data_IF_501329436718
#
_entry.id   IF_501329436718
#
_cell.length_a   1.000
_cell.length_b   1.000
_cell.length_c   1.000
_cell.angle_alpha   90.00
_cell.angle_beta   90.00
_cell.angle_gamma   90.00
#
_symmetry.space_group_name_H-M   'P 1'
#
loop_
_entity.id
_entity.type
_entity.pdbx_description
1 polymer ?
#
# COMPACT_ATOMS: atom_id res chain seq x y z
N UNK A 1 35.80 -56.95 -57.98
CA UNK A 1 34.11 -55.99 -57.89
C UNK A 1 33.90 -55.43 -57.06
N UNK A 2 34.71 -54.25 -56.26
CA UNK A 2 34.27 -53.90 -54.89
C UNK A 2 33.72 -52.51 -55.24
N UNK A 3 32.84 -52.66 -54.63
CA UNK A 3 31.86 -51.73 -54.45
C UNK A 3 31.65 -50.90 -53.46
N UNK A 4 32.29 -49.80 -53.08
CA UNK A 4 32.16 -48.52 -51.61
C UNK A 4 30.91 -48.15 -51.21
N UNK A 5 29.96 -48.40 -50.46
CA UNK A 5 29.11 -47.54 -50.17
C UNK A 5 29.80 -46.26 -49.28
N UNK A 6 29.28 -44.87 -49.22
CA UNK A 6 29.58 -43.90 -48.92
C UNK A 6 28.55 -43.83 -47.20
N UNK A 7 28.65 -44.03 -46.09
CA UNK A 7 27.97 -43.24 -44.74
C UNK A 7 27.99 -42.05 -44.82
N UNK A 8 26.88 -41.25 -45.12
CA UNK A 8 26.68 -40.16 -44.52
C UNK A 8 26.21 -39.86 -43.00
N UNK A 9 26.83 -39.13 -42.27
CA UNK A 9 27.15 -38.89 -41.05
C UNK A 9 25.79 -37.67 -40.76
N UNK A 10 24.58 -37.75 -40.31
CA UNK A 10 24.17 -36.72 -39.81
C UNK A 10 24.31 -36.18 -38.29
N UNK A 11 24.62 -34.98 -38.40
CA UNK A 11 25.42 -34.46 -37.35
C UNK A 11 23.76 -33.58 -36.58
N UNK A 12 23.48 -34.07 -35.87
CA UNK A 12 22.16 -33.45 -35.19
C UNK A 12 22.64 -32.39 -34.09
N UNK A 13 22.78 -31.05 -34.72
CA UNK A 13 22.81 -30.07 -33.83
C UNK A 13 21.45 -30.38 -33.08
N UNK A 14 21.81 -30.03 -31.73
CA UNK A 14 20.76 -29.89 -30.55
C UNK A 14 21.18 -28.19 -30.34
N UNK A 15 20.18 -27.58 -30.90
CA UNK A 15 19.44 -25.73 -30.46
C UNK A 15 18.94 -26.21 -29.05
N UNK A 16 20.11 -25.52 -28.03
CA UNK A 16 19.21 -25.34 -26.60
C UNK A 16 18.91 -23.95 -27.07
N UNK A 17 17.15 -23.91 -27.02
CA UNK A 17 16.68 -22.84 -27.20
C UNK A 17 16.58 -22.06 -25.44
N UNK A 18 16.86 -21.40 -25.06
CA UNK A 18 17.35 -20.56 -23.88
C UNK A 18 15.91 -19.59 -24.23
N UNK A 19 14.54 -19.86 -23.34
CA UNK A 19 13.39 -19.17 -23.47
C UNK A 19 13.81 -18.41 -22.14
N UNK A 20 14.38 -16.98 -22.56
CA UNK A 20 14.00 -16.07 -21.58
C UNK A 20 12.59 -15.95 -21.43
N UNK A 21 12.14 -15.78 -19.70
CA UNK A 21 10.05 -15.31 -19.00
C UNK A 21 11.04 -13.99 -19.44
N UNK A 22 10.46 -13.30 -20.57
CA UNK A 22 10.13 -12.18 -19.62
C UNK A 22 8.82 -12.34 -19.30
N UNK A 23 8.73 -11.97 -18.01
CA UNK A 23 7.67 -11.34 -17.15
C UNK A 23 7.36 -10.52 -17.41
N UNK A 24 6.42 -10.24 -18.41
CA UNK A 24 5.35 -8.95 -18.47
C UNK A 24 5.15 -8.19 -17.17
N UNK A 25 5.98 -7.43 -16.66
CA UNK A 25 5.42 -6.59 -16.41
C UNK A 25 4.15 -5.81 -17.04
N UNK A 26 3.46 -6.53 -16.34
CA UNK A 26 1.70 -5.44 -16.30
C UNK A 26 1.28 -4.46 -16.01
N UNK A 27 1.60 -3.67 -16.69
CA UNK A 27 2.05 -2.04 -16.13
C UNK A 27 0.34 -2.09 -15.51
N UNK A 28 -0.27 -1.48 -14.48
CA UNK A 28 -1.61 -1.82 -14.29
C UNK A 28 -2.28 -0.83 -14.86
N UNK A 29 -3.29 -1.05 -16.05
CA UNK A 29 -4.34 -0.67 -16.93
C UNK A 29 -4.50 0.73 -16.80
N UNK A 30 -4.22 1.64 -17.10
CA UNK A 30 -4.47 2.88 -16.13
C UNK A 30 -5.84 2.98 -16.17
N UNK A 31 -6.40 2.54 -14.68
CA UNK A 31 -8.17 3.02 -14.57
C UNK A 31 -8.27 4.11 -14.92
N UNK A 32 -9.41 4.15 -15.64
CA UNK A 32 -9.55 5.45 -16.06
C UNK A 32 -10.00 7.08 -14.78
N UNK A 33 -8.73 7.74 -14.52
CA UNK A 33 -8.83 9.18 -13.88
C UNK A 33 -8.16 8.51 -12.41
N UNK A 34 -7.15 7.29 -12.06
CA UNK A 34 -5.83 7.21 -11.32
C UNK A 34 -5.04 7.71 -12.08
N UNK A 35 -4.19 8.36 -11.33
CA UNK A 35 -2.44 8.96 -10.89
C UNK A 35 -1.76 8.02 -10.27
N UNK A 36 -0.69 7.75 -10.07
CA UNK A 36 -0.14 6.79 -9.49
C UNK A 36 0.49 8.01 -8.58
N UNK A 37 0.74 7.53 -7.10
CA UNK A 37 1.58 8.23 -6.29
C UNK A 37 3.19 7.91 -6.04
N UNK A 38 3.03 6.31 -6.67
CA UNK A 38 4.73 6.08 -6.31
C UNK A 38 5.09 5.54 -7.71
N UNK A 39 6.46 5.85 -7.95
CA UNK A 39 6.98 6.03 -9.64
C UNK A 39 7.15 4.57 -9.57
N UNK A 40 7.66 4.08 -8.73
CA UNK A 40 8.66 2.23 -8.74
C UNK A 40 9.72 2.36 -8.48
N UNK A 41 10.49 3.39 -8.32
CA UNK A 41 12.07 3.60 -8.46
C UNK A 41 12.55 4.58 -7.30
N UNK A 42 11.64 5.42 -6.44
CA UNK A 42 12.72 6.63 -5.45
C UNK A 42 11.12 7.17 -4.37
N UNK A 43 10.93 7.47 -3.65
CA UNK A 43 10.29 8.61 -2.70
C UNK A 43 9.94 9.64 -3.84
N UNK A 44 10.97 10.04 -4.66
CA UNK A 44 9.67 11.65 -5.23
C UNK A 44 8.64 11.47 -4.76
N UNK A 45 7.99 13.00 -4.18
CA UNK A 45 6.82 13.02 -3.82
C UNK A 45 6.35 12.64 -2.57
N UNK A 46 6.75 12.16 -1.53
CA UNK A 46 6.70 11.88 -0.32
C UNK A 46 8.11 12.37 0.45
N UNK A 47 7.83 12.36 2.00
CA UNK A 47 8.67 13.06 2.80
C UNK A 47 8.53 12.01 3.92
N UNK A 48 9.79 11.80 4.47
CA UNK A 48 9.87 10.39 5.95
C UNK A 48 11.13 10.47 6.34
N UNK A 49 11.46 9.70 7.30
CA UNK A 49 12.68 9.29 7.55
C UNK A 49 13.30 8.21 6.81
N UNK A 50 14.01 8.02 5.89
CA UNK A 50 15.09 7.15 4.84
C UNK A 50 15.72 5.89 5.15
N UNK A 51 15.85 6.06 7.01
CA UNK A 51 16.31 4.88 7.48
C UNK A 51 15.40 3.93 7.87
N UNK A 52 14.25 4.34 7.95
CA UNK A 52 13.09 3.31 7.37
C UNK A 52 12.29 3.17 6.43
N UNK A 53 12.21 4.07 5.89
CA UNK A 53 11.16 3.79 4.68
C UNK A 53 12.31 3.93 3.02
N UNK A 54 12.29 3.25 2.66
CA UNK A 54 13.00 2.96 1.31
C UNK A 54 12.05 1.76 0.12
N UNK A 55 12.80 2.08 -0.86
CA UNK A 55 12.67 1.15 -2.17
C UNK A 55 12.78 0.04 -2.47
N UNK A 56 11.89 -1.27 -2.63
CA UNK A 56 12.79 -2.53 -2.75
C UNK A 56 11.34 -3.24 -3.90
N UNK A 57 12.52 -3.10 -5.02
CA UNK A 57 11.70 -3.61 -5.82
C UNK A 57 10.43 -2.53 -6.39
N UNK A 58 9.19 -3.57 -6.52
CA UNK A 58 8.16 -2.57 -6.77
C UNK A 58 7.08 -1.58 -5.72
N UNK A 59 7.65 -1.64 -4.76
CA UNK A 59 7.21 -1.26 -3.46
C UNK A 59 7.94 -0.38 -2.73
N UNK A 60 7.21 0.80 -2.21
CA UNK A 60 7.68 1.26 -0.73
C UNK A 60 7.49 0.23 0.84
N UNK A 61 8.74 0.66 1.33
CA UNK A 61 9.03 -0.56 2.67
C UNK A 61 8.91 -0.03 3.35
N UNK A 62 8.44 -0.16 4.62
CA UNK A 62 8.79 0.69 5.96
C UNK A 62 9.16 -1.12 6.50
N UNK A 63 10.89 -0.37 7.21
CA UNK A 63 11.44 -1.44 7.82
C UNK A 63 11.98 -1.20 9.16
N UNK A 64 11.38 -1.14 10.18
CA UNK A 64 11.89 -1.14 11.90
C UNK A 64 12.18 -2.03 12.44
N UNK A 65 13.35 -1.90 13.16
CA UNK A 65 14.36 -2.55 13.81
C UNK A 65 13.62 -2.35 15.31
N UNK A 66 12.34 -1.63 15.52
CA UNK A 66 12.22 -1.29 16.74
C UNK A 66 12.38 0.28 17.20
N UNK A 67 10.75 1.02 17.38
CA UNK A 67 11.00 2.34 17.34
C UNK A 67 10.53 3.17 18.94
N UNK A 68 10.78 4.20 19.39
CA UNK A 68 10.05 4.76 20.79
C UNK A 68 8.45 5.49 20.12
N UNK A 69 8.51 6.19 18.66
CA UNK A 69 7.09 7.09 18.59
C UNK A 69 7.34 6.54 16.94
N UNK A 70 6.06 6.81 16.51
CA UNK A 70 5.69 6.40 15.05
C UNK A 70 6.18 7.22 13.93
N UNK A 71 6.14 6.67 12.83
CA UNK A 71 7.32 7.55 11.96
C UNK A 71 5.80 7.48 10.62
N UNK A 72 6.19 8.06 9.92
CA UNK A 72 5.13 8.31 8.60
C UNK A 72 5.89 8.93 7.77
N UNK A 73 5.77 7.80 6.54
CA UNK A 73 6.05 8.67 5.31
C UNK A 73 5.09 9.21 4.32
N UNK A 74 4.88 10.80 4.50
CA UNK A 74 4.02 11.54 4.36
C UNK A 74 4.24 12.02 2.49
N UNK A 75 2.76 12.14 1.69
CA UNK A 75 2.62 12.90 0.54
C UNK A 75 3.53 14.49 0.72
N UNK A 76 3.98 14.92 -0.40
CA UNK A 76 4.07 16.23 -0.47
C UNK A 76 2.53 17.40 -1.02
N UNK A 77 2.03 16.09 -1.28
CA UNK A 77 0.65 16.81 -1.92
C UNK A 77 -0.39 16.68 -0.65
N UNK A 78 -1.56 17.60 -0.73
CA UNK A 78 -2.68 17.27 -0.08
C UNK A 78 -3.88 16.46 -1.05
N UNK A 79 -4.88 16.17 -0.39
CA UNK A 79 -6.30 15.69 -0.92
C UNK A 79 -7.51 15.64 -0.35
N UNK A 80 -8.44 16.03 -1.44
CA UNK A 80 -9.63 16.54 -0.81
C UNK A 80 -10.80 15.36 -0.89
N UNK A 81 -11.60 15.48 -1.81
CA UNK A 81 -12.39 14.52 -2.42
C UNK A 81 -11.12 12.85 -3.51
N UNK A 82 -11.52 12.15 -3.11
CA UNK A 82 -10.60 10.90 -3.77
C UNK A 82 -11.11 9.54 -3.51
N UNK A 83 -10.82 8.39 -3.97
CA UNK A 83 -10.14 7.32 -3.93
C UNK A 83 -9.08 6.73 -4.11
N UNK A 84 -8.43 6.25 -3.23
CA UNK A 84 -6.78 5.58 -2.79
C UNK A 84 -6.98 4.39 -2.88
N UNK A 85 -6.10 3.78 -3.89
CA UNK A 85 -5.80 2.07 -4.17
C UNK A 85 -4.68 1.83 -3.61
N UNK A 86 -4.23 1.15 -2.87
CA UNK A 86 -3.30 0.18 -3.10
C UNK A 86 -2.62 -1.08 -2.25
N UNK A 87 -1.66 -1.71 -2.92
CA UNK A 87 -1.96 -2.57 -2.09
C UNK A 87 -0.85 -3.22 -1.11
N UNK A 88 -1.07 -3.99 0.50
CA UNK A 88 -0.40 -3.74 0.99
C UNK A 88 0.42 -5.49 1.74
N UNK A 89 1.27 -5.48 2.13
CA UNK A 89 1.64 -6.87 2.90
C UNK A 89 2.33 -6.26 4.43
N UNK A 90 1.61 -7.24 5.57
CA UNK A 90 2.57 -6.51 6.72
C UNK A 90 3.31 -7.90 6.95
N UNK A 91 4.77 -8.08 7.20
CA UNK A 91 5.35 -9.34 7.16
C UNK A 91 4.92 -9.81 8.41
N UNK A 92 5.19 -11.67 8.10
CA UNK A 92 4.24 -12.52 8.86
C UNK A 92 3.22 -11.95 9.60
N UNK A 93 2.39 -11.36 8.99
CA UNK A 93 1.17 -10.31 9.29
C UNK A 93 0.98 -10.08 10.88
N UNK A 94 2.15 -9.72 11.57
CA UNK A 94 2.47 -9.15 12.69
C UNK A 94 2.81 -7.64 12.82
N UNK A 95 2.50 -7.14 14.00
CA UNK A 95 2.81 -5.61 13.61
C UNK A 95 1.76 -4.77 13.73
N UNK A 96 1.70 -3.33 13.59
CA UNK A 96 0.49 -2.57 13.44
C UNK A 96 1.24 -1.41 12.38
N UNK A 97 0.52 -0.58 12.16
CA UNK A 97 0.58 -0.24 10.93
C UNK A 97 -0.94 0.89 10.20
N UNK A 98 -0.82 1.40 9.27
CA UNK A 98 -2.21 2.08 8.64
C UNK A 98 -1.76 2.85 7.36
N UNK A 99 -2.88 3.24 6.92
CA UNK A 99 -2.98 4.41 5.48
C UNK A 99 -3.27 5.78 6.31
N UNK A 100 -2.82 6.75 6.65
CA UNK A 100 -3.28 7.76 6.96
C UNK A 100 -3.95 8.41 5.88
N UNK A 101 -4.47 9.91 6.36
CA UNK A 101 -5.48 9.95 4.76
C UNK A 101 -6.25 11.53 5.38
N UNK A 102 -6.65 12.63 4.52
CA UNK A 102 -6.85 14.01 5.33
C UNK A 102 -5.91 14.07 6.67
N UNK A 103 -4.66 14.14 6.67
CA UNK A 103 -4.31 13.68 7.88
C UNK A 103 -3.56 15.44 7.66
N UNK A 104 -2.85 15.37 9.14
CA UNK A 104 -1.48 16.61 9.14
C UNK A 104 -0.73 16.45 9.82
N UNK A 105 0.50 16.75 9.34
CA UNK A 105 1.69 16.58 10.53
C UNK A 105 1.51 17.19 11.47
N UNK A 106 1.57 16.89 12.58
CA UNK A 106 1.81 17.56 14.13
C UNK A 106 3.05 18.40 14.67
N UNK A 107 2.94 19.85 14.62
CA UNK A 107 4.52 20.53 14.38
C UNK A 107 5.24 19.90 15.70
N UNK A 108 6.65 20.42 15.59
CA UNK A 108 7.22 19.43 16.49
C UNK A 108 7.35 18.19 16.94
N UNK A 109 6.99 17.31 15.77
CA UNK A 109 7.02 15.55 16.48
C UNK A 109 6.62 15.35 15.03
N UNK A 110 6.97 13.99 14.98
CA UNK A 110 6.80 12.79 14.22
C UNK A 110 5.43 12.44 13.78
N UNK A 111 4.66 12.66 14.67
CA UNK A 111 3.18 12.43 14.58
C UNK A 111 2.51 12.83 13.62
N UNK A 112 1.13 12.35 13.12
CA UNK A 112 0.46 13.14 12.56
C UNK A 112 -1.20 13.25 13.05
N UNK A 113 -1.87 13.76 12.74
CA UNK A 113 -3.51 13.83 13.09
C UNK A 113 -4.25 13.81 12.00
N UNK A 114 -5.34 13.25 12.06
CA UNK A 114 -6.21 12.47 11.13
C UNK A 114 -6.67 11.00 10.81
N UNK A 115 -7.17 10.49 9.95
CA UNK A 115 -7.88 9.41 9.74
C UNK A 115 -6.89 8.37 9.47
N UNK A 116 -6.89 7.39 9.90
CA UNK A 116 -6.07 5.68 9.90
C UNK A 116 -7.02 4.61 8.96
N UNK A 117 -6.74 4.58 8.35
CA UNK A 117 -7.00 3.02 7.36
C UNK A 117 -6.61 2.05 8.08
N UNK A 118 -6.79 1.33 9.51
CA UNK A 118 -5.26 0.74 10.46
C UNK A 118 -5.35 -0.51 9.73
N UNK A 119 -4.03 -1.07 9.63
CA UNK A 119 -3.42 -2.15 9.29
C UNK A 119 -2.84 -3.13 10.62
N UNK A 120 -3.02 -4.56 10.77
CA UNK A 120 -2.34 -5.22 11.63
C UNK A 120 -2.80 -5.61 13.14
N UNK A 121 -2.31 -6.39 13.65
CA UNK A 121 -2.86 -7.09 14.96
C UNK A 121 -4.43 -7.14 15.26
N UNK A 122 -4.67 -6.30 15.87
CA UNK A 122 -6.42 -5.99 16.26
C UNK A 122 -6.93 -5.47 15.52
N UNK A 123 -6.46 -4.42 14.41
CA UNK A 123 -6.64 -3.45 14.12
C UNK A 123 -7.19 -3.16 12.61
N UNK A 124 -7.31 -4.38 12.20
CA UNK A 124 -7.28 -5.14 10.63
C UNK A 124 -8.14 -4.22 10.11
N UNK A 125 -8.84 -3.17 9.03
CA UNK A 125 -9.62 -2.19 8.48
C UNK A 125 -10.29 -1.36 9.13
N UNK A 126 -9.98 -1.05 10.04
CA UNK A 126 -11.07 -0.19 11.46
C UNK A 126 -10.95 0.90 10.78
N UNK A 127 -11.29 2.01 10.78
CA UNK A 127 -10.83 3.65 10.84
C UNK A 127 -10.46 4.03 12.45
N UNK A 128 -9.89 4.68 12.15
CA UNK A 128 -9.07 5.21 13.66
C UNK A 128 -8.73 6.64 13.32
N UNK A 129 -8.80 7.17 14.44
CA UNK A 129 -9.12 8.84 14.16
C UNK A 129 -7.24 9.31 15.24
N UNK A 130 -6.13 9.37 14.62
CA UNK A 130 -5.01 9.79 15.16
C UNK A 130 -4.27 11.12 15.73
N UNK A 131 -4.15 11.23 16.63
CA UNK A 131 -3.69 12.07 17.39
C UNK A 131 -4.54 13.36 17.51
N UNK A 132 -5.77 13.22 17.11
CA UNK A 132 -6.87 13.68 17.14
C UNK A 132 -8.08 14.12 18.50
N UNK A 133 -8.73 12.40 18.12
CA UNK A 133 -9.44 11.90 19.37
C UNK A 133 -8.83 10.50 19.62
N UNK A 134 -7.80 9.97 18.96
CA UNK A 134 -7.19 9.17 19.63
C UNK A 134 -7.79 7.51 19.77
N UNK A 135 -8.96 7.54 18.77
CA UNK A 135 -9.98 6.12 18.84
C UNK A 135 -10.44 5.75 17.53
N UNK A 136 -10.59 4.44 17.71
CA UNK A 136 -11.47 3.31 16.67
C UNK A 136 -13.17 4.33 16.83
N UNK A 137 -13.03 4.93 15.35
CA UNK A 137 -14.44 5.20 14.71
C UNK A 137 -15.58 4.06 14.73
N UNK A 138 -15.01 3.51 13.95
CA UNK A 138 -15.66 2.32 13.64
C UNK A 138 -14.55 1.15 13.78
N UNK A 139 -15.24 0.24 14.23
CA UNK A 139 -14.25 -1.05 14.38
C UNK A 139 -15.07 -2.19 12.67
N UNK A 140 -13.81 -2.74 12.20
CA UNK A 140 -14.43 -3.67 10.88
C UNK A 140 -14.93 -4.43 11.09
N UNK A 141 -16.06 -4.60 9.51
CA UNK A 141 -16.75 -5.43 9.64
C UNK A 141 -15.99 -6.87 9.86
N UNK A 142 -16.38 -7.85 10.73
CA UNK A 142 -16.30 -9.43 11.02
C UNK A 142 -16.32 -10.44 9.33
N UNK A 143 -17.24 -10.06 8.77
CA UNK A 143 -16.09 -10.22 7.32
C UNK A 143 -15.36 -10.64 6.55
N UNK A 144 -14.67 -9.18 7.18
CA UNK A 144 -12.81 -9.02 6.92
C UNK A 144 -12.07 -10.89 6.93
N UNK A 145 -12.20 -11.15 8.47
CA UNK A 145 -11.31 -12.09 9.02
C UNK A 145 -11.42 -13.22 7.65
N UNK A 146 -12.31 -13.57 6.95
CA UNK A 146 -12.55 -14.77 5.92
C UNK A 146 -11.73 -13.97 4.21
N UNK A 147 -11.78 -12.53 4.22
CA UNK A 147 -10.77 -12.21 3.22
C UNK A 147 -9.49 -11.40 2.98
N UNK A 148 -8.77 -11.38 4.39
CA UNK A 148 -7.50 -10.69 4.79
C UNK A 148 -6.59 -12.13 4.84
N UNK A 149 -5.59 -11.76 3.82
CA UNK A 149 -4.55 -12.36 3.81
C UNK A 149 -2.93 -12.13 4.79
N UNK A 150 -3.31 -12.33 6.32
CA UNK A 150 -2.11 -11.44 6.99
C UNK A 150 -0.83 -11.35 6.74
N UNK A 151 -0.31 -12.59 5.94
CA UNK A 151 0.91 -12.02 5.78
C UNK A 151 1.81 -12.24 4.01
N UNK A 152 0.56 -11.97 3.20
CA UNK A 152 0.34 -11.66 1.72
C UNK A 152 -0.35 -10.05 1.58
N UNK A 153 0.03 -10.14 0.49
CA UNK A 153 -0.42 -9.10 -0.78
C UNK A 153 -2.26 -9.01 -0.54
N UNK A 154 -2.56 -7.63 0.15
CA UNK A 154 -3.94 -7.15 0.13
C UNK A 154 -4.06 -5.80 -0.93
N UNK A 155 -5.35 -6.18 -1.31
CA UNK A 155 -5.52 -4.45 -1.87
C UNK A 155 -6.71 -3.76 -0.84
N UNK A 156 -6.16 -2.88 -0.49
CA UNK A 156 -7.02 -1.68 0.09
C UNK A 156 -7.63 -0.51 -1.11
N UNK A 157 -8.86 -0.23 -0.60
CA UNK A 157 -9.43 0.63 -1.21
C UNK A 157 -10.11 1.53 0.14
N UNK A 158 -9.42 3.15 -0.45
CA UNK A 158 -9.99 4.00 0.63
C UNK A 158 -10.27 5.26 -0.31
N UNK A 159 -12.26 5.10 0.10
CA UNK A 159 -12.10 6.12 -0.44
C UNK A 159 -12.82 7.50 0.60
N UNK A 160 -12.92 8.70 0.33
CA UNK A 160 -13.35 9.79 1.57
C UNK A 160 -14.23 10.87 0.43
N UNK A 161 -15.20 11.17 0.74
CA UNK A 161 -16.25 12.05 -0.51
C UNK A 161 -16.78 13.23 0.46
N UNK A 162 -16.70 14.00 0.33
CA UNK A 162 -17.41 14.89 1.20
C UNK A 162 -17.24 14.48 2.94
N UNK A 163 -18.36 14.12 3.29
CA UNK A 163 -18.38 13.65 4.91
C UNK A 163 -18.48 11.71 4.93
N UNK A 164 -18.35 11.76 3.75
CA UNK A 164 -18.56 10.21 3.66
C UNK A 164 -17.05 9.35 3.81
N UNK A 165 -16.79 8.39 4.22
CA UNK A 165 -15.46 7.02 4.39
C UNK A 165 -15.96 5.99 4.35
N UNK A 166 -15.35 5.43 3.07
CA UNK A 166 -15.41 3.79 2.70
C UNK A 166 -14.30 3.31 2.92
N UNK A 167 -13.94 1.86 3.25
CA UNK A 167 -12.91 1.33 3.56
C UNK A 167 -13.54 -0.04 2.89
N UNK A 168 -12.35 -0.51 1.98
CA UNK A 168 -12.30 -2.15 1.66
C UNK A 168 -11.22 -2.70 1.76
N UNK A 169 -11.10 -3.83 1.69
CA UNK A 169 -10.02 -4.71 1.49
C UNK A 169 -10.12 -5.97 1.08
N UNK A 170 -9.14 -6.27 0.09
CA UNK A 170 -9.59 -7.24 -0.74
C UNK A 170 -11.41 -7.58 -1.10
N UNK A 171 -12.13 -6.31 -2.02
CA UNK A 171 -13.71 -6.17 -2.42
C UNK A 171 -14.10 -6.10 -0.42
N UNK A 172 -14.12 -6.52 -0.02
CA UNK A 172 -14.92 -6.51 1.65
C UNK A 172 -14.90 -5.16 2.19
N UNK A 173 -16.17 -4.51 2.01
CA UNK A 173 -16.18 -2.98 3.06
C UNK A 173 -16.29 -3.63 4.42
N UNK A 174 -15.43 -3.10 4.78
CA UNK A 174 -14.98 -2.79 6.13
C UNK A 174 -15.46 -1.39 7.14
N UNK A 175 -15.39 -1.16 6.67
CA UNK A 175 -16.08 0.60 7.05
C UNK A 175 -16.52 1.33 6.01
N UNK A 176 -17.84 1.66 6.55
CA UNK A 176 -19.19 2.32 6.11
C UNK A 176 -19.62 3.67 7.67
N UNK A 177 -18.87 4.87 7.31
CA UNK A 177 -18.82 5.98 7.99
C UNK A 177 -19.38 7.46 7.89
N UNK A 178 -20.00 7.58 7.87
CA UNK A 178 -20.18 9.44 7.84
C UNK A 178 -19.82 10.21 9.13
N UNK A 179 -19.08 11.26 8.49
CA UNK A 179 -17.99 12.10 9.89
C UNK A 179 -19.28 13.33 10.32
N UNK A 180 -20.10 12.87 11.57
CA UNK A 180 -21.10 13.80 12.42
C UNK A 180 -20.52 15.30 12.48
N UNK A 181 -19.56 15.12 12.72
CA UNK A 181 -18.25 16.67 13.05
C UNK A 181 -18.12 17.72 11.35
N UNK A 182 -18.82 18.61 11.36
CA UNK A 182 -18.54 19.24 10.56
C UNK A 182 -17.24 20.44 10.04
N UNK A 183 -16.97 20.68 11.33
CA UNK A 183 -15.46 20.97 11.95
C UNK A 183 -14.21 20.67 11.38
N UNK A 184 -14.50 19.08 10.97
CA UNK A 184 -13.13 18.19 10.60
C UNK A 184 -12.94 18.66 8.98
N UNK A 185 -11.78 18.64 9.35
CA UNK A 185 -11.24 18.87 7.85
C UNK A 185 -11.21 17.87 6.71
N UNK A 186 -12.00 18.20 5.25
CA UNK A 186 -12.16 17.43 4.21
C UNK A 186 -11.07 17.36 3.65
N UNK A 187 -9.80 17.65 3.72
CA UNK A 187 -8.21 17.98 3.16
C UNK A 187 -7.19 17.62 3.79
N UNK A 188 -6.17 17.00 2.89
CA UNK A 188 -4.91 16.57 3.92
C UNK A 188 -3.97 15.62 3.35
N UNK A 189 -2.94 15.73 3.86
CA UNK A 189 -2.02 14.34 3.57
C UNK A 189 -2.06 12.83 3.42
N UNK A 190 -1.76 12.12 2.40
CA UNK A 190 -1.74 10.55 2.49
C UNK A 190 -0.33 10.05 3.37
N UNK A 191 -0.47 9.53 4.13
CA UNK A 191 1.00 9.06 5.04
C UNK A 191 0.97 7.43 4.82
N UNK A 192 1.64 6.82 5.35
CA UNK A 192 2.14 5.07 5.41
C UNK A 192 3.03 5.65 6.79
N UNK A 193 2.59 4.54 7.65
CA UNK A 193 2.75 4.38 9.69
C UNK A 193 4.02 3.39 9.64
N UNK A 194 5.28 3.48 9.89
CA UNK A 194 5.78 2.52 10.82
C UNK A 194 5.24 3.12 12.06
N UNK A 195 4.81 1.64 13.03
CA UNK A 195 4.12 2.01 14.40
C UNK A 195 5.60 1.88 15.52
N UNK A 196 5.53 2.76 16.49
CA UNK A 196 5.94 2.56 17.49
C UNK A 196 5.79 1.50 17.85
N UNK A 197 6.93 0.57 18.43
CA UNK A 197 7.14 -0.46 19.00
C UNK A 197 8.13 -1.89 18.58
N UNK A 198 8.13 -2.97 18.65
CA UNK A 198 8.69 -3.68 18.23
C UNK A 198 9.48 -3.78 16.81
N UNK A 199 10.35 -5.30 16.38
CA UNK A 199 10.56 -4.66 14.94
C UNK A 199 9.43 -5.36 13.94
N UNK A 200 9.28 -4.32 12.54
CA UNK A 200 7.79 -4.72 11.91
C UNK A 200 8.67 -4.45 10.93
N UNK A 201 7.85 -4.59 9.93
CA UNK A 201 7.74 -4.51 8.25
C UNK A 201 7.18 -4.53 7.84
N UNK A 202 6.46 -3.19 6.51
CA UNK A 202 5.42 -3.89 5.71
C UNK A 202 5.59 -2.68 4.75
N UNK A 203 5.24 -3.43 3.60
CA UNK A 203 5.35 -3.06 1.80
C UNK A 203 3.93 -2.60 1.03
N UNK A 204 3.92 -1.59 0.57
CA UNK A 204 3.04 -1.25 -0.27
C UNK A 204 3.64 -0.77 -1.55
N UNK A 205 2.54 -1.63 -2.43
CA UNK A 205 3.15 -0.84 -3.80
C UNK A 205 1.31 -0.52 -4.44
N UNK A 206 1.34 -0.25 -6.01
CA UNK A 206 0.36 -0.13 -6.76
C UNK A 206 -0.56 1.16 -6.41
N UNK A 207 0.51 2.27 -5.26
CA UNK A 207 -0.25 3.37 -4.84
C UNK A 207 -0.78 4.13 -5.83
N UNK A 208 -1.98 4.32 -6.11
CA UNK A 208 -2.91 5.49 -7.05
C UNK A 208 -3.72 6.01 -6.55
N UNK A 209 -4.56 7.26 -6.88
CA UNK A 209 -5.24 7.80 -6.63
C UNK A 209 -6.18 8.72 -7.44
N UNK A 210 -7.36 8.93 -7.30
CA UNK A 210 -8.18 9.76 -8.30
C UNK A 210 -9.05 10.22 -7.56
N UNK A 211 -8.50 11.98 -8.33
CA UNK A 211 -9.60 13.03 -7.31
C UNK A 211 -11.01 12.80 -7.44
N UNK A 212 -12.12 13.44 -6.69
CA UNK A 212 -12.99 13.17 -6.75
C UNK A 212 -13.46 14.71 -7.18
N UNK A 213 -14.20 15.08 -8.73
CA UNK A 213 -14.59 16.49 -8.49
C UNK A 213 -15.59 16.44 -7.74
N UNK A 214 -15.81 18.24 -7.21
CA UNK A 214 -16.84 18.54 -7.02
C UNK A 214 -18.06 18.63 -7.66
#
# INVERSE_FOLDING_TARGET
MLSRRNGIVCVLGLACGVLANFASVIAAADEAGFRSLFNGKDLAGWDGDTTLWKVEGDAIVGDSPGIKHNQFLCTKEEFGDFELKLEFKVKDGAGNTGVQFRTKKVPDSTEVSGYQADLGEKYWGCLYDESRRNKILVTASPDLEKAIKKADWNEYLIRAEGDHITLKINGVTTVDYKEPDAAIARSGIVALQVHSGGPMRVDFRNIRIKTLGK
#
